data_IF_996976645972
#
_entry.id   IF_996976645972
#
_cell.length_a   1.000
_cell.length_b   1.000
_cell.length_c   1.000
_cell.angle_alpha   90.00
_cell.angle_beta   90.00
_cell.angle_gamma   90.00
#
_symmetry.space_group_name_H-M   'P 1'
#
loop_
_entity.id
_entity.type
_entity.pdbx_description
1 polymer ?
#
# COMPACT_ATOMS: atom_id res chain seq x y z
N UNK A 1 3.25 -24.46 -36.74
CA UNK A 1 3.23 -26.25 -36.23
C UNK A 1 2.07 -26.88 -37.22
N UNK A 2 2.45 -27.57 -38.35
CA UNK A 2 1.75 -28.23 -39.06
C UNK A 2 1.51 -29.59 -37.86
N UNK A 3 0.45 -30.31 -38.00
CA UNK A 3 0.13 -31.06 -37.47
C UNK A 3 0.94 -32.64 -38.22
N UNK A 4 1.30 -32.46 -38.74
CA UNK A 4 2.59 -33.92 -39.34
C UNK A 4 3.43 -34.45 -38.58
N UNK A 5 2.87 -35.73 -38.90
CA UNK A 5 4.48 -36.77 -37.85
C UNK A 5 5.70 -36.56 -38.64
N UNK A 6 6.84 -36.87 -37.61
CA UNK A 6 8.31 -36.13 -38.06
C UNK A 6 8.52 -37.45 -38.97
N UNK A 7 8.93 -37.16 -40.49
CA UNK A 7 9.62 -38.29 -41.06
C UNK A 7 11.32 -38.95 -40.79
N UNK A 8 11.62 -38.42 -39.95
CA UNK A 8 12.81 -38.94 -39.63
C UNK A 8 13.29 -38.11 -38.23
N UNK A 9 14.17 -39.02 -37.46
CA UNK A 9 14.89 -38.46 -36.23
C UNK A 9 15.12 -37.22 -36.15
N UNK A 10 14.84 -36.22 -35.20
CA UNK A 10 15.75 -34.85 -35.16
C UNK A 10 15.94 -34.49 -33.76
N UNK A 11 17.30 -33.95 -33.22
CA UNK A 11 17.54 -33.13 -32.11
C UNK A 11 17.35 -31.81 -32.71
N UNK A 12 17.24 -31.02 -31.24
CA UNK A 12 17.52 -29.49 -31.05
C UNK A 12 17.95 -29.28 -29.98
N UNK A 13 19.04 -28.28 -29.65
CA UNK A 13 19.42 -28.02 -28.21
C UNK A 13 18.83 -26.96 -27.43
N UNK A 14 18.12 -26.48 -26.57
CA UNK A 14 17.96 -25.46 -25.75
C UNK A 14 19.06 -24.81 -25.20
N UNK A 15 19.27 -22.99 -25.27
CA UNK A 15 19.87 -22.39 -25.44
C UNK A 15 19.20 -21.17 -24.51
N UNK A 16 20.01 -20.30 -23.90
CA UNK A 16 19.70 -18.87 -23.58
C UNK A 16 19.99 -17.63 -24.30
N UNK A 17 19.01 -17.48 -24.97
CA UNK A 17 18.76 -16.04 -26.02
C UNK A 17 18.86 -15.07 -25.57
N UNK A 18 20.29 -14.49 -24.54
CA UNK A 18 20.44 -13.35 -24.23
C UNK A 18 20.67 -11.81 -24.95
N UNK A 19 20.80 -12.82 -26.14
CA UNK A 19 21.03 -11.19 -27.50
C UNK A 19 19.64 -10.91 -27.57
N UNK A 20 18.70 -12.16 -27.67
CA UNK A 20 16.92 -12.01 -28.39
C UNK A 20 16.56 -11.25 -27.04
N UNK A 21 17.06 -11.18 -25.80
CA UNK A 21 16.77 -9.97 -24.29
C UNK A 21 16.62 -9.18 -24.53
N UNK A 22 18.42 -8.89 -24.92
CA UNK A 22 18.74 -7.72 -24.96
C UNK A 22 18.47 -6.56 -25.91
N UNK A 23 18.11 -7.20 -27.56
CA UNK A 23 16.97 -6.63 -28.72
C UNK A 23 16.15 -5.97 -27.87
N UNK A 24 14.84 -6.96 -27.28
CA UNK A 24 13.74 -6.64 -26.48
C UNK A 24 14.03 -5.35 -25.58
N UNK A 25 14.56 -5.51 -24.59
CA UNK A 25 15.19 -3.81 -23.94
C UNK A 25 15.47 -2.85 -24.16
N UNK A 26 16.29 -2.85 -25.21
CA UNK A 26 16.51 -1.44 -26.46
C UNK A 26 15.30 -0.98 -27.08
N UNK A 27 14.72 -2.01 -27.40
CA UNK A 27 13.11 -1.08 -27.72
C UNK A 27 12.20 -1.07 -26.94
N UNK A 28 12.33 -1.43 -26.01
CA UNK A 28 11.24 -0.94 -24.65
C UNK A 28 11.13 0.48 -24.88
N UNK A 29 11.89 1.36 -25.31
CA UNK A 29 11.56 2.90 -24.86
C UNK A 29 10.93 3.62 -26.32
N UNK A 30 11.02 2.39 -27.34
CA UNK A 30 10.74 3.11 -28.73
C UNK A 30 9.64 2.27 -29.10
N UNK A 31 8.83 1.22 -28.81
CA UNK A 31 7.80 0.76 -29.14
C UNK A 31 7.03 0.03 -27.90
N UNK A 32 5.46 0.16 -28.31
CA UNK A 32 4.79 -0.09 -27.45
C UNK A 32 4.71 -1.68 -27.01
N UNK A 33 4.62 -2.07 -28.06
CA UNK A 33 4.64 -3.78 -27.99
C UNK A 33 6.02 -4.24 -27.40
N UNK A 34 6.52 -3.47 -27.59
CA UNK A 34 8.28 -3.80 -26.20
C UNK A 34 8.42 -3.35 -25.45
N UNK A 35 7.07 -2.30 -24.35
CA UNK A 35 7.27 -1.91 -23.50
C UNK A 35 7.49 -2.90 -21.83
N UNK A 36 6.60 -4.04 -22.11
CA UNK A 36 6.87 -5.09 -21.06
C UNK A 36 8.31 -5.39 -20.78
N UNK A 37 9.34 -5.02 -21.39
CA UNK A 37 10.89 -5.47 -21.16
C UNK A 37 11.21 -4.34 -20.74
N UNK A 38 10.77 -3.11 -20.29
CA UNK A 38 11.30 -1.99 -19.46
C UNK A 38 11.95 -2.46 -18.17
N UNK A 39 13.28 -2.41 -18.10
CA UNK A 39 13.15 -2.13 -16.22
C UNK A 39 14.11 -3.68 -16.42
N UNK A 40 13.40 -4.77 -17.12
CA UNK A 40 13.73 -6.24 -16.74
C UNK A 40 15.09 -6.73 -16.92
N UNK A 41 16.22 -7.47 -16.12
CA UNK A 41 16.82 -7.83 -16.02
C UNK A 41 16.94 -9.87 -16.55
N UNK A 42 17.93 -10.28 -17.22
CA UNK A 42 18.19 -11.51 -17.40
C UNK A 42 17.99 -12.40 -16.42
N UNK A 43 17.63 -13.43 -16.15
CA UNK A 43 17.30 -14.46 -15.09
C UNK A 43 19.01 -14.97 -14.87
N UNK A 44 20.02 -14.89 -13.64
CA UNK A 44 21.13 -15.27 -13.72
C UNK A 44 21.05 -16.60 -13.76
N UNK A 45 22.26 -17.38 -13.93
CA UNK A 45 22.52 -18.65 -14.48
C UNK A 45 22.44 -19.33 -12.31
N UNK A 46 22.19 -20.31 -12.09
CA UNK A 46 22.26 -20.66 -10.52
C UNK A 46 21.17 -20.90 -9.96
N UNK A 47 19.44 -20.12 -10.68
CA UNK A 47 18.50 -19.81 -10.01
C UNK A 47 17.33 -20.72 -10.87
N UNK A 48 17.82 -21.14 -11.88
CA UNK A 48 17.29 -22.45 -13.06
C UNK A 48 18.42 -23.67 -13.49
N UNK A 49 17.46 -24.41 -13.75
CA UNK A 49 17.70 -25.19 -14.95
C UNK A 49 16.90 -25.81 -15.54
N UNK A 50 17.12 -27.03 -16.69
CA UNK A 50 16.28 -28.21 -17.67
C UNK A 50 16.46 -29.39 -17.35
N UNK A 51 15.37 -29.95 -17.15
CA UNK A 51 15.65 -32.27 -17.06
C UNK A 51 16.69 -32.07 -18.14
N UNK A 52 16.21 -31.30 -19.14
CA UNK A 52 16.87 -31.84 -20.21
C UNK A 52 17.74 -30.67 -21.37
N UNK A 53 18.98 -30.33 -21.52
CA UNK A 53 19.59 -29.27 -22.69
C UNK A 53 19.61 -29.89 -24.44
N UNK A 54 18.86 -31.38 -24.70
CA UNK A 54 18.53 -31.18 -25.97
C UNK A 54 17.39 -31.93 -25.97
N UNK A 55 16.91 -31.91 -26.49
CA UNK A 55 15.33 -32.62 -27.09
C UNK A 55 15.13 -33.15 -27.96
N UNK A 56 14.83 -34.54 -28.35
CA UNK A 56 14.73 -35.35 -29.07
C UNK A 56 13.11 -35.48 -30.13
N UNK A 57 12.94 -35.48 -31.28
CA UNK A 57 11.51 -36.10 -31.92
C UNK A 57 11.67 -36.79 -32.85
N UNK A 58 11.09 -38.09 -32.54
CA UNK A 58 11.22 -39.58 -33.42
C UNK A 58 10.77 -39.69 -34.62
N UNK A 59 10.70 -40.18 -35.31
CA UNK A 59 10.45 -40.37 -36.48
C UNK A 59 8.80 -41.06 -36.31
N UNK A 60 8.06 -40.27 -37.15
CA UNK A 60 6.58 -40.95 -36.67
C UNK A 60 6.08 -40.23 -35.46
N UNK A 61 7.05 -39.32 -34.82
CA UNK A 61 5.78 -38.21 -33.64
C UNK A 61 5.57 -37.34 -34.32
N UNK A 62 4.77 -36.28 -33.38
CA UNK A 62 4.57 -35.16 -33.55
C UNK A 62 4.61 -33.92 -32.82
N UNK A 63 5.51 -34.41 -31.88
CA UNK A 63 5.95 -33.68 -30.59
C UNK A 63 7.07 -34.86 -30.25
N UNK A 64 8.24 -33.79 -29.45
CA UNK A 64 9.13 -34.52 -28.46
C UNK A 64 8.61 -34.94 -27.35
N UNK A 65 9.30 -35.90 -26.60
CA UNK A 65 9.15 -35.77 -24.77
C UNK A 65 9.25 -34.07 -24.27
N UNK A 66 8.48 -33.79 -23.08
CA UNK A 66 8.84 -32.64 -22.53
C UNK A 66 9.60 -32.32 -22.03
N UNK A 67 10.34 -30.84 -21.85
CA UNK A 67 11.85 -30.59 -20.97
C UNK A 67 11.13 -29.58 -19.90
N UNK A 68 11.21 -30.05 -18.73
CA UNK A 68 10.95 -29.39 -17.44
C UNK A 68 11.65 -28.27 -16.96
N UNK A 69 11.57 -26.61 -17.57
CA UNK A 69 11.93 -25.72 -16.17
C UNK A 69 12.48 -25.58 -14.90
N UNK A 70 12.93 -25.97 -14.21
CA UNK A 70 12.75 -25.97 -12.67
C UNK A 70 13.54 -24.40 -12.27
N UNK A 71 12.74 -23.60 -11.62
CA UNK A 71 13.43 -22.01 -10.75
C UNK A 71 13.02 -22.34 -9.29
N UNK A 72 14.40 -22.09 -8.69
CA UNK A 72 14.21 -22.12 -7.54
C UNK A 72 14.28 -20.65 -6.94
N UNK A 73 12.99 -20.60 -6.99
CA UNK A 73 12.02 -19.36 -6.19
C UNK A 73 12.52 -18.83 -5.18
N UNK A 74 12.66 -19.88 -4.19
CA UNK A 74 12.87 -19.62 -2.46
C UNK A 74 14.66 -19.11 -2.51
N UNK A 75 15.47 -19.40 -3.21
CA UNK A 75 16.67 -18.78 -3.49
C UNK A 75 16.72 -17.37 -3.72
N UNK A 76 16.02 -17.25 -5.01
CA UNK A 76 16.05 -16.34 -5.85
C UNK A 76 15.31 -15.26 -5.40
N UNK A 77 13.95 -15.36 -4.31
CA UNK A 77 13.40 -14.50 -3.42
C UNK A 77 14.99 -13.82 -2.35
N UNK A 78 15.37 -15.05 -1.56
CA UNK A 78 16.28 -14.94 -1.01
C UNK A 78 17.71 -13.59 -1.40
N UNK A 79 18.02 -13.99 -2.32
CA UNK A 79 18.63 -12.82 -3.13
C UNK A 79 18.38 -11.48 -3.16
N UNK A 80 17.13 -10.93 -3.94
CA UNK A 80 16.50 -10.30 -3.93
C UNK A 80 16.09 -9.56 -2.43
N UNK A 81 15.66 -10.33 -1.73
CA UNK A 81 15.49 -9.87 -0.43
C UNK A 81 16.71 -8.95 0.70
N UNK A 82 18.07 -9.89 0.45
CA UNK A 82 19.64 -9.57 1.33
C UNK A 82 20.26 -8.93 0.01
N UNK A 83 20.14 -8.94 -0.72
CA UNK A 83 21.50 -8.22 -1.68
C UNK A 83 20.98 -7.05 -2.56
N UNK A 84 19.84 -6.97 -3.24
CA UNK A 84 19.31 -6.59 -3.93
C UNK A 84 18.21 -4.92 -3.38
N UNK A 85 17.72 -5.01 -2.35
CA UNK A 85 17.04 -4.09 -2.07
C UNK A 85 15.87 -3.32 -2.75
N UNK A 86 15.61 -3.60 -4.00
CA UNK A 86 14.16 -3.51 -4.97
C UNK A 86 13.68 -4.87 -5.47
N UNK A 87 12.70 -4.81 -5.89
CA UNK A 87 11.58 -5.14 -7.02
C UNK A 87 12.78 -5.56 -8.25
N UNK A 88 12.30 -6.98 -8.89
CA UNK A 88 13.10 -7.11 -10.31
C UNK A 88 11.86 -7.93 -10.97
N UNK A 89 11.68 -7.50 -11.90
CA UNK A 89 11.11 -8.67 -13.27
C UNK A 89 12.61 -9.00 -13.54
N UNK A 90 12.81 -10.50 -13.73
CA UNK A 90 13.73 -10.84 -14.21
C UNK A 90 13.20 -12.11 -15.70
N UNK A 91 13.93 -11.91 -16.65
CA UNK A 91 13.53 -12.94 -17.67
C UNK A 91 14.41 -13.84 -18.26
N UNK A 92 14.03 -15.03 -18.69
CA UNK A 92 14.42 -16.10 -19.13
C UNK A 92 14.21 -16.70 -20.68
N UNK A 93 15.12 -15.73 -21.56
CA UNK A 93 14.75 -16.47 -23.21
C UNK A 93 15.29 -17.44 -23.16
N UNK A 94 14.13 -18.53 -23.33
CA UNK A 94 15.04 -19.92 -24.13
C UNK A 94 14.26 -20.05 -25.45
N UNK A 95 15.51 -20.47 -26.33
CA UNK A 95 15.61 -20.34 -27.80
C UNK A 95 15.97 -21.70 -28.08
N UNK A 96 15.22 -22.80 -28.78
CA UNK A 96 16.10 -23.88 -29.26
C UNK A 96 16.64 -23.44 -31.13
N UNK A 97 17.76 -24.29 -30.90
CA UNK A 97 18.80 -23.94 -31.80
C UNK A 97 19.28 -25.40 -32.33
N UNK A 98 20.53 -25.37 -33.32
CA UNK A 98 20.94 -26.80 -33.80
C UNK A 98 20.36 -27.65 -33.80
N UNK A 99 18.70 -27.67 -34.77
CA UNK A 99 18.57 -29.12 -35.26
C UNK A 99 19.21 -29.13 -36.60
N UNK A 100 19.32 -30.75 -36.31
CA UNK A 100 20.10 -31.76 -36.99
C UNK A 100 19.41 -32.27 -38.46
N UNK A 101 17.63 -31.87 -38.77
CA UNK A 101 16.97 -32.72 -39.52
C UNK A 101 16.10 -31.74 -40.08
N UNK A 102 15.42 -30.33 -39.25
CA UNK A 102 14.50 -29.91 -39.91
C UNK A 102 15.49 -28.47 -39.66
N UNK A 103 14.36 -26.99 -40.14
CA UNK A 103 14.33 -25.87 -39.92
C UNK A 103 13.95 -25.61 -38.89
N UNK A 104 14.58 -24.60 -38.42
CA UNK A 104 13.61 -23.71 -37.27
C UNK A 104 13.20 -22.64 -38.09
N UNK A 105 11.99 -22.23 -37.14
CA UNK A 105 11.62 -20.99 -37.66
C UNK A 105 11.66 -19.84 -36.72
N UNK A 106 13.03 -18.84 -37.14
CA UNK A 106 13.59 -18.01 -36.73
C UNK A 106 12.73 -16.93 -35.51
N UNK A 107 11.58 -16.79 -36.02
CA UNK A 107 10.31 -15.99 -35.45
C UNK A 107 9.61 -16.50 -34.61
N UNK A 108 9.51 -17.78 -34.01
CA UNK A 108 9.03 -18.68 -33.00
C UNK A 108 9.92 -19.67 -32.33
N UNK A 109 11.19 -19.22 -32.08
CA UNK A 109 12.04 -20.29 -32.17
C UNK A 109 12.37 -19.70 -30.52
N UNK A 110 11.65 -18.82 -30.18
CA UNK A 110 11.91 -18.44 -28.58
C UNK A 110 10.91 -17.79 -27.80
N UNK A 111 11.19 -18.10 -26.71
CA UNK A 111 10.10 -18.38 -25.68
C UNK A 111 10.57 -17.36 -24.15
N UNK A 112 9.86 -16.22 -24.03
CA UNK A 112 10.32 -15.63 -22.81
C UNK A 112 9.82 -15.74 -21.72
N UNK A 113 10.33 -16.27 -20.46
CA UNK A 113 9.53 -16.63 -19.33
C UNK A 113 9.46 -15.26 -18.24
N UNK A 114 9.15 -14.58 -17.75
CA UNK A 114 8.91 -13.60 -16.66
C UNK A 114 8.80 -14.20 -15.35
N UNK A 115 9.55 -13.37 -14.28
CA UNK A 115 9.24 -13.71 -12.38
C UNK A 115 9.57 -12.32 -12.36
N UNK A 116 8.33 -11.80 -11.58
CA UNK A 116 8.28 -10.99 -10.83
C UNK A 116 8.21 -10.80 -9.29
N UNK A 117 9.98 -10.57 -8.63
CA UNK A 117 9.92 -10.56 -7.80
C UNK A 117 10.08 -9.87 -6.70
N UNK A 118 9.08 -9.35 -5.98
CA UNK A 118 9.00 -8.49 -5.39
C UNK A 118 9.91 -8.56 -3.89
N UNK A 119 10.44 -7.69 -4.01
CA UNK A 119 11.30 -6.87 -3.13
C UNK A 119 10.37 -6.26 -1.58
N UNK A 120 10.46 -6.63 -0.59
CA UNK A 120 9.85 -6.56 0.80
C UNK A 120 10.92 -6.30 1.78
N UNK A 121 11.34 -4.87 2.67
CA UNK A 121 11.83 -4.35 3.24
C UNK A 121 12.06 -5.58 4.79
N UNK A 122 12.98 -5.77 5.06
CA UNK A 122 13.11 -6.86 6.30
C UNK A 122 12.41 -5.99 7.42
N UNK A 123 12.43 -5.08 7.84
CA UNK A 123 11.69 -4.11 8.77
C UNK A 123 9.43 -4.16 8.11
N UNK A 124 9.50 -4.45 7.20
CA UNK A 124 8.10 -4.78 6.63
C UNK A 124 7.66 -6.02 6.57
N UNK A 125 8.16 -6.87 6.56
CA UNK A 125 7.33 -8.65 5.97
C UNK A 125 6.19 -8.66 6.57
N UNK A 126 5.42 -8.68 6.11
CA UNK A 126 4.11 -9.15 6.09
C UNK A 126 4.48 -10.80 5.65
N UNK A 127 4.02 -11.68 6.51
CA UNK A 127 4.00 -13.11 6.09
C UNK A 127 2.54 -13.41 5.80
N UNK A 128 1.98 -12.73 6.21
CA UNK A 128 0.32 -13.25 6.78
C UNK A 128 -0.15 -13.76 8.15
N UNK A 129 1.51 -14.49 8.57
CA UNK A 129 1.32 -14.84 9.92
C UNK A 129 1.45 -13.72 11.06
N UNK A 130 1.71 -12.74 10.62
CA UNK A 130 2.23 -11.96 11.35
C UNK A 130 3.51 -11.90 12.65
N UNK A 131 4.03 -11.04 13.10
CA UNK A 131 4.80 -10.98 13.91
C UNK A 131 4.80 -11.28 15.22
N UNK A 132 6.18 -11.78 15.65
CA UNK A 132 6.22 -11.48 17.79
C UNK A 132 6.27 -10.80 17.94
N UNK A 133 5.04 -10.75 19.33
CA UNK A 133 5.24 -9.62 20.36
C UNK A 133 6.56 -8.88 20.71
N UNK A 134 7.76 -9.69 20.67
CA UNK A 134 9.17 -9.18 20.88
C UNK A 134 9.53 -8.95 20.18
N UNK A 135 9.04 -8.83 19.01
CA UNK A 135 9.79 -8.29 17.40
C UNK A 135 10.55 -7.15 17.54
N UNK A 136 11.64 -7.14 17.08
CA UNK A 136 12.71 -5.56 16.98
C UNK A 136 13.15 -5.70 15.60
N UNK A 137 13.12 -3.82 15.56
CA UNK A 137 13.37 -3.38 14.09
C UNK A 137 15.18 -2.80 14.67
N UNK A 138 15.94 -2.74 13.58
CA UNK A 138 17.34 -2.32 13.65
C UNK A 138 16.73 -0.97 14.31
N UNK A 139 18.38 -0.67 14.31
CA UNK A 139 18.38 0.57 16.07
C UNK A 139 17.45 0.43 17.12
N UNK A 140 17.42 -1.23 17.83
CA UNK A 140 16.96 -0.58 19.17
C UNK A 140 15.44 -0.41 19.72
N UNK A 141 14.18 -0.66 18.31
CA UNK A 141 13.50 -0.56 18.48
C UNK A 141 12.46 -1.71 18.49
N UNK A 142 11.78 -1.64 19.74
CA UNK A 142 10.61 -2.92 19.76
C UNK A 142 9.28 -2.95 19.47
N UNK A 143 8.84 -3.62 19.19
CA UNK A 143 7.14 -3.91 19.09
C UNK A 143 6.56 -3.46 20.76
N UNK A 144 5.53 -2.27 20.41
CA UNK A 144 5.28 -2.34 21.50
C UNK A 144 3.64 -2.56 21.92
N UNK A 145 3.27 -2.22 20.65
CA UNK A 145 1.39 -2.22 20.06
C UNK A 145 1.38 -3.08 18.70
N UNK A 146 0.24 -3.17 18.41
CA UNK A 146 0.33 -4.07 17.00
C UNK A 146 -1.29 -4.50 16.67
N UNK A 147 -1.62 -5.03 15.42
CA UNK A 147 -2.49 -5.48 15.13
C UNK A 147 -2.69 -6.16 13.79
N UNK A 148 -2.24 -7.22 13.66
CA UNK A 148 -2.04 -8.08 12.18
C UNK A 148 -3.70 -8.53 11.88
N UNK A 149 -4.49 -8.23 12.10
CA UNK A 149 -6.10 -8.20 11.74
C UNK A 149 -6.22 -9.90 11.32
N UNK A 150 -5.28 -10.58 12.00
CA UNK A 150 -5.39 -11.86 11.48
C UNK A 150 -6.91 -12.72 12.12
N UNK A 151 -8.02 -12.85 11.66
CA UNK A 151 -9.47 -13.39 12.15
C UNK A 151 -10.35 -12.89 11.36
N UNK A 152 -12.09 -13.38 11.86
CA UNK A 152 -13.12 -13.12 11.06
C UNK A 152 -13.67 -12.14 11.81
N UNK A 153 -15.10 -11.20 11.47
CA UNK A 153 -16.09 -10.56 11.91
C UNK A 153 -15.26 -8.96 12.39
N UNK A 154 -15.54 -8.75 13.49
CA UNK A 154 -15.37 -7.17 13.65
C UNK A 154 -13.99 -7.40 14.28
N UNK A 155 -13.08 -6.07 14.31
CA UNK A 155 -11.67 -6.10 15.02
C UNK A 155 -11.93 -5.84 16.20
N UNK A 156 -11.12 -5.87 17.15
CA UNK A 156 -10.84 -5.82 18.51
C UNK A 156 -11.33 -4.60 19.12
N UNK A 157 -12.52 -5.18 20.20
CA UNK A 157 -13.15 -3.61 20.34
C UNK A 157 -11.93 -3.20 21.74
N UNK A 158 -11.31 -4.22 21.83
CA UNK A 158 -10.65 -3.34 23.32
C UNK A 158 -9.00 -2.46 22.85
N UNK A 159 -8.87 -2.86 21.51
CA UNK A 159 -7.99 -2.25 20.48
C UNK A 159 -8.68 -1.08 19.44
N UNK A 160 -9.58 -0.80 19.13
CA UNK A 160 -10.58 -0.34 18.82
C UNK A 160 -11.76 0.31 18.93
N UNK A 161 -12.27 1.52 18.52
CA UNK A 161 -13.67 1.86 18.89
C UNK A 161 -14.19 2.32 17.45
N UNK A 162 -15.52 2.35 17.08
CA UNK A 162 -15.65 2.72 15.75
C UNK A 162 -16.56 4.39 16.13
N UNK A 163 -16.19 5.24 15.23
CA UNK A 163 -17.15 5.90 14.84
C UNK A 163 -18.36 5.89 14.12
N UNK A 164 -19.60 6.57 14.30
CA UNK A 164 -20.97 6.33 13.97
C UNK A 164 -21.38 7.35 13.13
N UNK A 165 -21.82 7.34 12.32
CA UNK A 165 -22.57 8.96 11.46
C UNK A 165 -21.90 9.48 10.76
N UNK A 166 -22.74 10.71 10.77
CA UNK A 166 -21.49 11.98 9.83
C UNK A 166 -20.50 12.22 11.01
N UNK A 167 -19.18 12.62 10.68
CA UNK A 167 -18.16 12.56 11.03
C UNK A 167 -17.48 14.49 10.80
N UNK A 168 -17.06 14.65 9.93
CA UNK A 168 -16.00 15.74 9.51
C UNK A 168 -15.77 16.12 8.07
N UNK A 169 -15.62 17.06 7.55
CA UNK A 169 -15.79 17.85 6.52
C UNK A 169 -16.81 17.35 5.07
N UNK A 170 -17.63 17.49 6.10
CA UNK A 170 -19.06 17.66 4.67
C UNK A 170 -19.10 16.23 4.17
N UNK A 171 -18.21 15.20 4.56
CA UNK A 171 -18.12 13.90 4.01
C UNK A 171 -19.74 13.01 3.70
N UNK A 172 -19.80 12.45 2.65
CA UNK A 172 -21.09 12.30 2.05
C UNK A 172 -21.65 10.47 2.86
N UNK A 173 -20.77 9.92 3.68
CA UNK A 173 -21.11 8.61 4.43
C UNK A 173 -21.64 8.80 5.33
N UNK A 174 -22.49 7.86 5.81
CA UNK A 174 -22.92 7.51 7.03
C UNK A 174 -21.85 6.43 7.82
N UNK A 175 -20.79 6.87 8.77
CA UNK A 175 -19.92 5.65 9.03
C UNK A 175 -20.82 4.75 10.00
N UNK A 176 -20.32 3.32 9.80
CA UNK A 176 -21.04 1.84 10.34
C UNK A 176 -20.26 1.06 11.13
N UNK A 177 -20.56 0.53 12.15
CA UNK A 177 -19.24 -0.39 12.37
C UNK A 177 -19.75 -1.61 11.69
N UNK A 178 -20.55 -2.21 10.99
CA UNK A 178 -20.77 -3.22 10.18
C UNK A 178 -20.43 -3.29 8.27
N UNK A 179 -19.48 -1.88 8.47
CA UNK A 179 -19.07 -1.81 6.94
C UNK A 179 -16.93 -2.02 7.41
N UNK A 180 -17.13 -2.42 8.48
CA UNK A 180 -15.40 -2.85 8.73
C UNK A 180 -15.27 -4.12 9.40
N UNK A 181 -14.59 -5.26 8.45
CA UNK A 181 -14.77 -6.82 9.11
C UNK A 181 -13.39 -6.81 8.88
N UNK A 182 -12.95 -8.07 9.59
CA UNK A 182 -11.40 -8.80 9.69
C UNK A 182 -11.50 -9.66 8.78
N UNK A 183 -11.47 -10.26 7.45
CA UNK A 183 -11.24 -11.57 6.61
C UNK A 183 -10.33 -11.20 5.52
N UNK A 184 -9.54 -12.79 5.54
CA UNK A 184 -8.48 -12.93 4.39
C UNK A 184 -7.36 -12.20 4.44
N UNK A 185 -7.32 -12.37 6.41
CA UNK A 185 -5.85 -11.39 6.90
C UNK A 185 -5.88 -10.24 7.06
N UNK A 186 -7.01 -9.80 7.14
CA UNK A 186 -6.71 -7.86 6.70
C UNK A 186 -8.33 -7.21 7.46
N UNK A 187 -8.33 -6.10 7.76
CA UNK A 187 -9.16 -5.59 8.63
C UNK A 187 -9.56 -4.62 6.70
N UNK A 188 -11.10 -4.60 6.64
CA UNK A 188 -11.54 -4.51 5.34
C UNK A 188 -12.60 -3.42 5.66
N UNK A 189 -12.21 -2.53 5.26
CA UNK A 189 -13.26 -1.39 5.20
C UNK A 189 -13.72 -1.22 3.72
N UNK A 190 -16.00 -1.53 4.05
CA UNK A 190 -16.32 -1.42 2.35
C UNK A 190 -17.32 -0.37 2.50
N UNK A 191 -16.81 0.57 1.50
CA UNK A 191 -17.98 1.96 1.25
C UNK A 191 -18.93 0.90 0.35
N UNK A 192 -20.31 1.32 0.54
CA UNK A 192 -21.35 0.74 -0.17
C UNK A 192 -22.14 2.12 -0.77
N UNK A 193 -22.86 1.95 -1.49
CA UNK A 193 -24.26 2.84 -1.80
C UNK A 193 -25.27 2.50 -1.35
N UNK A 194 -25.47 2.82 -0.36
CA UNK A 194 -26.75 2.33 0.81
C UNK A 194 -27.43 3.75 1.36
N UNK A 195 -28.68 3.81 1.26
CA UNK A 195 -29.03 4.58 1.53
C UNK A 195 -29.59 4.74 3.18
N UNK A 196 -29.27 5.40 4.19
CA UNK A 196 -29.40 5.49 5.94
C UNK A 196 -30.30 6.73 6.38
N UNK A 197 -31.25 6.34 6.76
CA UNK A 197 -31.96 7.80 7.47
C UNK A 197 -31.00 7.96 8.75
N UNK A 198 -30.95 9.39 9.11
CA UNK A 198 -30.13 9.87 9.99
C UNK A 198 -30.72 10.19 11.36
N UNK A 199 -30.70 9.66 12.18
CA UNK A 199 -31.71 9.51 13.09
C UNK A 199 -31.64 11.20 13.87
N UNK A 200 -30.76 11.99 13.82
CA UNK A 200 -30.87 13.16 14.65
C UNK A 200 -30.86 14.12 13.55
N UNK A 201 -31.72 14.01 12.43
CA UNK A 201 -32.60 14.94 11.73
C UNK A 201 -33.18 16.18 11.94
N UNK A 202 -32.34 17.09 11.56
CA UNK A 202 -33.16 18.52 12.58
C UNK A 202 -32.89 19.23 10.95
N UNK A 203 -33.99 19.65 10.17
CA UNK A 203 -34.12 20.66 9.37
C UNK A 203 -33.95 22.06 9.83
N UNK A 204 -33.51 22.54 11.26
CA UNK A 204 -33.57 23.89 11.74
C UNK A 204 -32.40 23.82 12.31
N UNK A 205 -31.40 23.21 12.33
CA UNK A 205 -30.39 22.72 13.02
C UNK A 205 -29.23 24.16 12.36
N UNK A 206 -28.69 25.02 13.48
CA UNK A 206 -27.76 26.54 12.93
C UNK A 206 -26.53 26.28 13.38
N UNK A 207 -25.22 26.50 13.11
CA UNK A 207 -24.31 26.45 13.42
C UNK A 207 -23.46 25.56 12.37
N UNK A 208 -21.66 25.82 12.68
CA UNK A 208 -20.74 24.87 11.94
C UNK A 208 -20.87 23.90 11.70
N UNK A 209 -21.32 22.79 12.45
CA UNK A 209 -21.78 21.43 12.59
C UNK A 209 -23.41 21.00 12.27
N UNK A 210 -23.98 22.04 11.60
CA UNK A 210 -25.58 21.73 11.53
C UNK A 210 -25.73 20.99 10.37
N UNK A 211 -24.85 20.46 9.35
CA UNK A 211 -24.79 19.82 7.98
C UNK A 211 -25.03 18.57 8.95
N UNK A 212 -24.17 18.07 9.94
CA UNK A 212 -24.64 16.97 10.32
C UNK A 212 -26.10 16.22 10.69
N UNK A 213 -27.14 17.24 11.01
CA UNK A 213 -28.41 17.08 11.19
C UNK A 213 -29.08 17.41 10.33
N UNK A 214 -28.84 18.80 9.62
CA UNK A 214 -29.60 19.05 8.44
C UNK A 214 -29.97 17.89 7.19
N UNK A 215 -28.70 17.19 6.92
CA UNK A 215 -28.95 15.45 6.25
C UNK A 215 -30.07 14.68 6.23
N UNK A 216 -31.07 14.65 6.01
CA UNK A 216 -32.05 13.64 6.30
C UNK A 216 -31.66 12.21 6.32
N UNK A 217 -30.80 11.90 5.33
CA UNK A 217 -30.18 11.05 4.67
C UNK A 217 -28.99 10.90 4.63
N UNK A 218 -28.11 9.89 4.32
CA UNK A 218 -26.68 9.71 3.64
C UNK A 218 -27.31 8.51 2.61
N UNK A 219 -26.77 8.88 1.29
CA UNK A 219 -26.55 7.80 0.40
C UNK A 219 -25.58 6.91 0.13
N UNK A 220 -24.51 6.84 0.98
CA UNK A 220 -23.26 6.04 1.25
C UNK A 220 -23.62 5.96 2.62
N UNK A 221 -22.49 4.47 2.69
CA UNK A 221 -21.98 4.03 4.11
C UNK A 221 -20.80 3.73 4.25
N UNK A 222 -20.24 3.85 5.01
CA UNK A 222 -18.32 3.22 5.02
C UNK A 222 -18.34 3.32 6.56
N UNK A 223 -17.03 2.77 7.21
CA UNK A 223 -16.54 3.33 8.47
C UNK A 223 -15.01 3.64 8.43
N UNK A 224 -15.22 3.70 9.86
CA UNK A 224 -13.59 4.49 11.00
C UNK A 224 -13.96 3.62 11.56
N UNK A 225 -12.84 3.58 12.32
CA UNK A 225 -12.04 2.80 14.00
C UNK A 225 -11.14 4.09 13.70
N UNK A 226 -10.73 3.76 15.20
CA UNK A 226 -9.98 4.50 16.16
C UNK A 226 -9.24 4.21 17.22
N UNK A 227 -7.82 3.79 17.27
CA UNK A 227 -6.90 3.28 18.60
C UNK A 227 -7.97 3.87 19.89
N UNK A 228 -7.78 3.23 21.04
CA UNK A 228 -8.44 3.29 21.96
C UNK A 228 -7.04 4.15 23.19
N UNK A 229 -7.61 5.00 23.37
CA UNK A 229 -6.86 6.25 24.03
C UNK A 229 -5.35 5.43 24.93
N UNK A 230 -5.70 4.58 25.48
CA UNK A 230 -4.73 3.40 26.17
C UNK A 230 -3.54 3.03 24.83
N UNK A 231 -3.70 3.31 23.93
CA UNK A 231 -2.70 2.92 22.48
C UNK A 231 -2.29 4.37 22.00
N UNK A 232 -2.64 5.51 22.64
CA UNK A 232 -1.74 6.93 22.14
C UNK A 232 0.03 6.57 22.09
N UNK A 233 0.07 7.06 21.79
CA UNK A 233 1.88 6.77 21.39
C UNK A 233 2.43 7.88 21.06
N UNK A 234 3.71 8.15 21.33
CA UNK A 234 4.21 9.19 21.27
C UNK A 234 5.90 8.90 21.09
N UNK A 235 6.21 9.38 19.93
CA UNK A 235 7.83 8.78 19.44
C UNK A 235 7.79 7.14 18.46
N UNK A 236 8.40 6.97 17.94
CA UNK A 236 8.80 5.59 17.75
C UNK A 236 8.63 5.31 15.79
N UNK A 237 8.24 3.98 15.31
CA UNK A 237 8.24 4.19 14.02
C UNK A 237 7.02 3.42 14.40
N UNK A 238 5.85 4.22 13.62
CA UNK A 238 4.25 3.08 12.72
C UNK A 238 4.43 2.86 11.62
N UNK A 239 3.74 2.03 11.52
CA UNK A 239 4.35 0.98 10.18
C UNK A 239 2.87 0.40 9.92
N UNK A 240 2.26 0.64 8.69
CA UNK A 240 1.08 0.29 8.62
C UNK A 240 1.01 -0.28 6.76
N UNK A 241 0.88 -1.57 6.85
CA UNK A 241 0.60 -2.40 5.35
C UNK A 241 -0.94 -2.47 4.89
N UNK A 242 -1.05 -1.92 3.53
CA UNK A 242 -2.49 -1.07 3.42
C UNK A 242 -2.37 -1.24 1.78
N UNK A 243 -3.83 -1.70 1.26
CA UNK A 243 -4.29 -1.46 -0.15
C UNK A 243 -5.68 -0.79 -0.29
N UNK A 244 -5.05 0.40 -1.01
CA UNK A 244 -6.13 1.74 -0.88
C UNK A 244 -7.44 1.63 -2.30
N UNK A 245 -8.18 1.88 -2.45
CA UNK A 245 -9.21 2.40 -3.84
C UNK A 245 -8.53 3.33 -3.89
N UNK A 246 -8.28 4.06 -5.17
CA UNK A 246 -8.28 4.98 -5.49
C UNK A 246 -9.56 5.33 -6.91
N UNK A 247 -10.40 5.08 -7.17
CA UNK A 247 -11.69 5.28 -7.71
C UNK A 247 -12.35 7.06 -7.22
N UNK A 248 -12.61 7.82 -7.87
CA UNK A 248 -13.27 9.19 -7.86
C UNK A 248 -14.14 9.32 -6.62
N UNK A 249 -13.84 9.66 -5.49
CA UNK A 249 -15.22 10.00 -4.40
C UNK A 249 -14.22 9.09 -3.28
N UNK A 250 -13.59 7.91 -3.57
CA UNK A 250 -13.22 7.37 -2.30
C UNK A 250 -12.15 8.31 -1.49
N UNK A 251 -12.18 8.35 -0.43
CA UNK A 251 -10.82 8.80 0.61
C UNK A 251 -10.59 8.11 1.88
N UNK A 252 -10.23 6.91 1.50
CA UNK A 252 -9.04 6.27 2.45
C UNK A 252 -8.17 7.12 2.54
N UNK A 253 -7.82 6.60 4.42
CA UNK A 253 -6.50 7.64 5.26
C UNK A 253 -6.01 6.53 6.14
N UNK A 254 -4.72 6.89 6.74
CA UNK A 254 -4.11 5.90 7.58
C UNK A 254 -3.30 7.70 8.35
N UNK A 255 -4.37 8.01 9.29
CA UNK A 255 -4.03 9.15 10.20
C UNK A 255 -4.17 8.90 11.67
N UNK A 256 -3.61 9.94 12.51
CA UNK A 256 -3.71 10.28 13.73
C UNK A 256 -4.13 11.48 14.47
N UNK A 257 -4.84 11.89 15.29
CA UNK A 257 -4.95 13.11 16.01
C UNK A 257 -4.28 12.80 17.51
N UNK A 258 -3.89 13.86 18.25
CA UNK A 258 -3.53 13.89 19.57
C UNK A 258 -5.31 13.34 20.53
N UNK A 259 -4.85 13.11 21.61
CA UNK A 259 -5.66 12.59 22.49
C UNK A 259 -6.31 13.29 23.63
N UNK A 260 -5.68 14.58 23.56
CA UNK A 260 -6.17 15.57 24.95
C UNK A 260 -6.73 17.60 24.53
N UNK A 261 -6.01 17.84 23.34
CA UNK A 261 -6.51 18.63 22.87
C UNK A 261 -7.36 18.88 21.83
N UNK A 262 -8.21 19.97 21.63
CA UNK A 262 -8.93 20.14 20.47
C UNK A 262 -8.27 20.26 19.09
N UNK A 263 -9.06 19.91 17.93
CA UNK A 263 -8.18 20.01 16.53
C UNK A 263 -8.14 21.50 16.59
N UNK A 264 -7.12 21.71 15.66
CA UNK A 264 -5.84 21.28 15.54
C UNK A 264 -4.67 21.53 16.80
N UNK A 265 -4.89 21.54 17.86
CA UNK A 265 -4.04 21.99 18.72
C UNK A 265 -3.33 20.53 19.45
N UNK A 266 -3.88 19.83 18.95
CA UNK A 266 -3.27 18.49 19.67
C UNK A 266 -2.31 17.52 18.22
N UNK A 267 -2.52 18.42 17.55
CA UNK A 267 -1.46 17.67 16.17
C UNK A 267 -2.39 16.66 15.24
N UNK A 268 -2.25 16.94 14.05
CA UNK A 268 -2.91 15.90 13.37
C UNK A 268 -1.74 15.32 12.54
N UNK A 269 -1.19 14.32 12.07
CA UNK A 269 -0.36 13.51 11.50
C UNK A 269 -1.53 12.79 10.18
N UNK A 270 -0.95 12.75 8.77
CA UNK A 270 -1.43 11.84 7.84
C UNK A 270 -0.68 11.31 7.00
N UNK A 271 -0.37 9.90 7.49
CA UNK A 271 0.63 9.20 6.83
C UNK A 271 -0.16 8.57 5.11
N UNK A 272 -0.77 8.49 5.45
CA UNK A 272 -1.92 8.49 4.20
C UNK A 272 -3.29 9.10 4.09
N UNK A 273 -3.20 10.10 2.71
CA UNK A 273 -4.72 10.22 2.41
C UNK A 273 -4.94 10.12 0.89
N UNK A 274 -5.43 9.90 0.25
CA UNK A 274 -6.12 9.57 -1.02
C UNK A 274 -7.24 10.50 -1.53
N UNK A 275 -7.04 11.74 -2.11
CA UNK A 275 -8.05 12.67 -2.33
C UNK A 275 -7.99 13.53 -3.65
N UNK A 276 -8.80 13.69 -4.43
CA UNK A 276 -8.24 14.23 -5.82
C UNK A 276 -7.02 13.84 -6.31
N UNK A 277 -7.41 12.27 -6.72
CA UNK A 277 -6.02 11.81 -7.37
C UNK A 277 -4.64 12.18 -7.02
N UNK A 278 -4.71 12.21 -5.57
CA UNK A 278 -3.34 12.49 -5.25
C UNK A 278 -3.19 11.66 -3.90
N UNK A 279 -1.65 11.16 -3.65
CA UNK A 279 -1.43 11.16 -2.19
C UNK A 279 -0.85 11.98 -1.60
N UNK A 280 -1.50 12.13 -0.21
CA UNK A 280 -1.01 12.98 0.64
C UNK A 280 -0.79 12.52 2.00
N UNK A 281 0.81 13.34 2.03
CA UNK A 281 1.27 13.39 3.37
C UNK A 281 1.85 14.12 4.09
N UNK A 282 0.88 14.64 5.62
CA UNK A 282 0.79 16.08 5.84
C UNK A 282 1.13 16.10 7.57
N UNK A 283 1.26 16.89 8.15
CA UNK A 283 1.32 17.27 9.70
C UNK A 283 0.44 18.72 9.93
N UNK A 284 -0.41 18.89 10.68
CA UNK A 284 -0.98 20.34 11.20
C UNK A 284 -1.17 20.33 12.34
N UNK A 285 -0.90 21.48 12.96
CA UNK A 285 -0.83 21.79 14.20
C UNK A 285 -1.53 23.17 14.50
N UNK A 286 -1.56 23.74 15.64
CA UNK A 286 -2.43 24.96 15.69
C UNK A 286 -2.06 26.08 15.12
N UNK A 287 -2.82 26.81 14.30
CA UNK A 287 -2.47 28.24 14.14
C UNK A 287 -2.97 29.34 14.41
N UNK A 288 -3.40 30.70 13.91
CA UNK A 288 -3.42 31.65 14.47
C UNK A 288 -4.47 31.96 15.30
N UNK A 289 -5.49 31.60 14.77
CA UNK A 289 -7.01 31.42 15.19
C UNK A 289 -7.59 29.91 15.38
N UNK A 290 -8.74 29.93 16.41
CA UNK A 290 -9.51 28.54 16.76
C UNK A 290 -9.65 27.82 15.58
N UNK A 291 -9.82 26.60 15.08
CA UNK A 291 -9.84 26.05 13.95
C UNK A 291 -8.93 26.29 12.61
N UNK A 292 -7.98 27.21 12.70
CA UNK A 292 -7.15 26.85 12.21
C UNK A 292 -5.88 26.74 11.94
N UNK A 293 -5.81 25.50 10.81
CA UNK A 293 -4.92 25.23 11.22
C UNK A 293 -3.00 25.38 10.11
N UNK A 294 -2.15 25.20 10.93
CA UNK A 294 -0.44 25.33 10.11
C UNK A 294 -0.17 23.99 9.44
N UNK A 295 0.06 24.08 8.43
CA UNK A 295 0.20 22.48 7.62
C UNK A 295 1.61 22.45 7.09
N UNK A 296 2.40 21.38 7.37
CA UNK A 296 3.60 20.84 6.39
C UNK A 296 3.11 19.81 5.40
N UNK A 297 2.50 20.22 4.28
CA UNK A 297 2.15 19.02 3.17
C UNK A 297 3.13 19.18 1.80
N UNK A 298 2.83 17.70 1.64
CA UNK A 298 3.53 16.90 0.84
C UNK A 298 2.45 15.90 0.05
N UNK A 299 2.11 16.26 -1.37
CA UNK A 299 1.24 15.54 -2.50
C UNK A 299 1.67 15.01 -3.44
N UNK A 300 1.46 13.93 -3.92
CA UNK A 300 2.08 13.37 -4.91
C UNK A 300 1.09 13.05 -6.54
N UNK A 301 0.85 13.17 -7.44
CA UNK A 301 -0.45 12.36 -8.48
C UNK A 301 -0.06 11.10 -8.35
N UNK A 302 -1.62 10.25 -8.23
CA UNK A 302 -1.65 8.86 -8.50
C UNK A 302 -1.18 8.40 -9.65
N UNK A 303 -0.41 9.37 -10.50
CA UNK A 303 -0.01 9.06 -11.64
C UNK A 303 1.54 8.74 -11.31
N UNK A 304 2.27 9.65 -10.62
CA UNK A 304 3.44 8.88 -10.08
C UNK A 304 3.83 7.67 -9.70
N UNK A 305 2.43 7.23 -9.24
CA UNK A 305 2.93 5.47 -8.80
C UNK A 305 2.28 4.33 -10.18
N UNK A 306 0.90 4.79 -10.44
CA UNK A 306 0.78 3.82 -11.35
C UNK A 306 1.41 4.16 -13.03
N UNK A 307 1.74 5.11 -13.17
CA UNK A 307 2.70 4.91 -14.66
C UNK A 307 3.68 4.32 -14.76
N UNK A 308 4.27 3.84 -13.30
CA UNK A 308 5.37 2.86 -13.31
C UNK A 308 5.05 1.51 -12.60
N UNK A 309 3.63 1.30 -12.38
CA UNK A 309 2.94 0.07 -12.17
C UNK A 309 1.82 0.36 -11.75
N UNK A 310 1.11 -0.28 -13.69
CA UNK A 310 -0.49 0.19 -13.83
C UNK A 310 -1.38 -0.86 -12.85
N UNK A 311 -0.73 -2.15 -11.89
CA UNK A 311 -1.08 -2.39 -10.91
C UNK A 311 -1.52 -2.56 -9.40
N UNK A 312 -0.11 -1.12 -9.28
CA UNK A 312 -0.58 -0.38 -7.98
C UNK A 312 -1.22 -0.34 -7.27
N UNK A 313 -2.60 0.07 -7.35
CA UNK A 313 -3.76 0.02 -6.57
C UNK A 313 -4.38 -1.36 -6.29
N UNK A 314 -3.91 -2.44 -6.94
CA UNK A 314 -4.42 -4.06 -6.34
C UNK A 314 -3.47 -5.05 -5.31
N UNK A 315 -2.30 -3.99 -5.07
CA UNK A 315 -1.33 -4.10 -4.31
C UNK A 315 -1.17 -3.80 -3.22
N UNK A 316 -0.98 -4.32 -1.66
CA UNK A 316 -0.53 -3.63 -0.74
C UNK A 316 1.12 -3.05 -0.82
N UNK A 317 1.25 -1.68 -0.27
CA UNK A 317 1.95 -1.08 0.57
C UNK A 317 2.25 -0.65 1.76
N UNK A 318 3.25 -0.62 1.80
CA UNK A 318 3.77 -0.38 3.23
C UNK A 318 4.00 1.68 3.55
N UNK A 319 3.30 1.41 4.18
CA UNK A 319 2.96 3.46 4.80
C UNK A 319 4.01 3.49 6.31
N UNK A 320 4.94 4.30 6.32
CA UNK A 320 5.32 4.31 7.60
C UNK A 320 5.63 5.81 7.92
N UNK A 321 5.57 6.08 9.44
CA UNK A 321 6.19 7.34 9.99
C UNK A 321 7.08 6.54 11.15
N UNK A 322 8.47 7.68 10.31
CA UNK A 322 9.86 7.37 11.72
C UNK A 322 9.48 8.97 12.88
N UNK A 323 9.11 8.82 14.00
CA UNK A 323 9.10 9.84 14.83
C UNK A 323 10.25 9.81 15.64
N UNK A 324 10.86 10.89 15.99
CA UNK A 324 11.47 10.99 16.67
C UNK A 324 11.53 12.80 17.29
N UNK A 325 12.13 13.14 18.29
CA UNK A 325 12.52 14.06 19.12
C UNK A 325 12.73 15.41 18.45
N UNK A 326 13.17 15.43 17.11
CA UNK A 326 13.52 16.66 16.09
C UNK A 326 12.09 16.89 14.53
N UNK A 327 12.42 15.43 14.36
CA UNK A 327 11.73 15.09 13.20
C UNK A 327 10.52 14.26 13.08
N UNK A 328 9.79 14.52 11.99
CA UNK A 328 8.96 13.06 11.20
C UNK A 328 8.85 13.23 10.58
N UNK A 329 8.70 11.80 9.71
CA UNK A 329 9.24 11.12 8.43
C UNK A 329 8.11 10.19 7.94
N UNK A 330 7.52 10.54 7.21
CA UNK A 330 6.44 9.78 6.65
C UNK A 330 7.36 9.23 5.15
N UNK A 331 6.95 7.89 5.11
CA UNK A 331 7.38 6.72 3.70
C UNK A 331 6.48 6.09 3.22
N UNK A 332 6.64 5.71 1.91
CA UNK A 332 6.00 5.08 1.36
C UNK A 332 6.69 3.89 0.78
N UNK A 333 6.87 2.77 0.87
CA UNK A 333 7.67 1.74 0.52
C UNK A 333 8.84 2.27 0.63
N UNK A 334 9.62 2.50 1.80
CA UNK A 334 10.77 3.01 2.11
C UNK A 334 10.99 4.44 1.06
N UNK A 335 10.18 5.16 0.39
CA UNK A 335 10.96 6.19 -0.51
C UNK A 335 9.84 7.48 0.42
N UNK A 336 11.12 8.18 1.07
CA UNK A 336 10.54 9.87 1.73
C UNK A 336 9.90 10.55 0.99
N UNK A 337 8.03 10.67 1.50
CA UNK A 337 7.21 11.58 1.22
C UNK A 337 7.25 12.90 1.89
N UNK A 338 7.62 12.94 2.91
CA UNK A 338 7.51 14.44 3.55
C UNK A 338 8.51 14.15 4.74
N UNK A 339 9.16 15.05 5.52
CA UNK A 339 10.30 15.33 6.70
C UNK A 339 9.67 16.92 7.07
N UNK A 340 9.42 17.06 8.55
CA UNK A 340 8.97 18.14 9.13
C UNK A 340 10.08 18.26 10.40
N UNK A 341 10.49 19.51 10.49
CA UNK A 341 11.22 19.70 11.20
C UNK A 341 10.57 20.24 12.41
N UNK A 342 10.42 19.33 13.51
CA UNK A 342 9.55 19.86 15.11
C UNK A 342 9.74 20.74 15.61
N UNK A 343 10.88 21.35 15.12
CA UNK A 343 11.29 23.25 15.62
C UNK A 343 10.53 24.07 15.30
N UNK A 344 9.56 23.68 14.20
CA UNK A 344 8.51 24.56 13.49
C UNK A 344 7.01 24.87 13.74
N UNK A 345 6.82 23.48 14.44
CA UNK A 345 5.54 22.76 14.75
C UNK A 345 4.46 23.53 16.42
N UNK A 346 5.34 24.35 16.62
CA UNK A 346 4.70 24.88 18.18
C UNK A 346 3.18 25.29 17.83
N UNK A 347 2.20 25.56 17.86
CA UNK A 347 1.22 26.09 18.24
C UNK A 347 1.02 27.20 18.51
N UNK A 348 0.06 28.13 17.51
CA UNK A 348 0.02 29.86 17.49
C UNK A 348 -1.08 30.63 17.92
N UNK A 349 -0.85 31.32 18.03
CA UNK A 349 -2.63 32.41 18.92
C UNK A 349 -2.92 32.20 20.39
N UNK A 350 -3.53 33.15 20.62
CA UNK A 350 -3.66 32.69 22.19
C UNK A 350 -4.66 31.80 22.81
N UNK A 351 -5.40 31.13 21.65
CA UNK A 351 -6.33 29.77 22.18
C UNK A 351 -5.22 28.45 21.94
N UNK A 352 -3.70 28.28 21.72
CA UNK A 352 -3.18 27.61 21.33
C UNK A 352 -1.75 27.34 22.54
N UNK A 353 -1.99 29.09 23.65
CA UNK A 353 -1.57 29.25 24.58
C UNK A 353 -2.31 28.52 26.14
N UNK A 354 -1.96 26.61 26.70
CA UNK A 354 -2.39 26.41 27.21
C UNK A 354 -1.67 26.90 28.72
N UNK A 355 -2.11 26.84 30.06
CA UNK A 355 -1.24 26.91 31.33
C UNK A 355 -0.05 26.81 31.04
N UNK A 356 1.58 27.14 30.04
CA UNK A 356 2.47 27.13 30.11
C UNK A 356 2.88 27.11 28.84
N UNK A 357 1.98 28.23 28.04
CA UNK A 357 2.87 28.73 26.97
C UNK A 357 2.38 28.09 25.41
N UNK A 358 2.75 28.16 24.75
CA UNK A 358 2.73 27.54 23.00
C UNK A 358 2.81 25.87 23.05
N UNK A 359 2.30 25.01 23.11
CA UNK A 359 2.57 23.71 22.88
C UNK A 359 2.89 23.50 21.10
N UNK A 360 3.93 22.40 21.25
CA UNK A 360 4.48 21.69 20.14
C UNK A 360 3.81 20.26 20.35
N UNK A 361 2.48 20.09 19.39
CA UNK A 361 1.65 18.70 19.95
C UNK A 361 2.80 17.32 19.63
N UNK A 362 3.99 17.67 18.82
CA UNK A 362 4.71 16.42 18.37
C UNK A 362 6.16 16.36 19.19
N UNK A 363 6.37 17.68 20.11
CA UNK A 363 7.60 17.37 20.87
C UNK A 363 7.23 17.65 21.72
N UNK A 364 6.83 17.32 23.40
CA UNK A 364 6.62 17.88 24.38
C UNK A 364 6.73 16.84 25.79
N UNK A 365 6.62 17.11 26.96
CA UNK A 365 7.06 16.30 28.25
C UNK A 365 6.18 15.86 28.65
N UNK A 366 4.25 16.09 27.90
CA UNK A 366 3.43 16.13 28.24
C UNK A 366 3.53 14.21 28.56
N UNK A 367 3.04 14.26 29.85
CA UNK A 367 3.01 12.49 30.64
C UNK A 367 1.38 11.95 29.90
N UNK A 368 1.54 10.76 29.27
CA UNK A 368 -0.01 10.54 28.73
C UNK A 368 -0.28 11.06 27.30
N UNK A 369 0.14 12.08 27.49
CA UNK A 369 -0.37 13.07 25.67
C UNK A 369 0.68 12.04 24.82
N UNK A 370 -0.26 11.75 23.51
CA UNK A 370 0.19 11.15 22.49
C UNK A 370 -0.92 11.26 21.60
N UNK A 371 -0.75 10.67 20.35
CA UNK A 371 -1.77 10.29 18.73
C UNK A 371 -2.33 9.23 19.07
N UNK A 372 -3.46 9.45 18.58
CA UNK A 372 -4.29 7.98 17.91
C UNK A 372 -4.67 8.09 17.16
N UNK A 373 -4.27 6.70 16.42
CA UNK A 373 -4.72 6.07 15.19
C UNK A 373 -6.26 5.96 14.74
N UNK A 374 -6.04 6.57 13.34
CA UNK A 374 -7.34 6.25 13.33
C UNK A 374 -7.37 5.87 11.27
N UNK A 375 -8.18 4.94 11.35
CA UNK A 375 -8.28 4.41 9.92
C UNK A 375 -9.84 4.45 9.18
N UNK A 376 -9.59 4.87 8.21
CA UNK A 376 -11.00 5.22 7.46
C UNK A 376 -10.72 5.15 5.82
N UNK A 377 -12.58 4.51 5.46
CA UNK A 377 -12.39 5.31 4.37
C UNK A 377 -13.73 6.07 4.19
N UNK A 378 -13.48 7.51 3.90
CA UNK A 378 -14.62 8.45 3.44
C UNK A 378 -14.84 8.47 2.29
N UNK A 379 -15.88 9.02 1.95
CA UNK A 379 -16.20 9.16 0.68
C UNK A 379 -17.07 10.78 0.48
N UNK A 380 -16.56 11.46 -1.02
CA UNK A 380 -17.12 12.79 -1.43
C UNK A 380 -16.48 13.84 -0.76
N UNK A 381 -17.22 14.42 0.01
CA UNK A 381 -16.98 16.02 0.67
C UNK A 381 -16.17 16.92 -0.32
N UNK A 382 -14.97 17.22 0.44
CA UNK A 382 -14.34 18.59 -0.71
C UNK A 382 -13.46 16.93 -1.20
N UNK A 383 -13.66 15.85 -1.92
CA UNK A 383 -13.04 14.98 -2.76
C UNK A 383 -13.74 14.82 -3.88
N UNK A 384 -15.12 15.78 -4.10
CA UNK A 384 -15.83 15.43 -4.88
C UNK A 384 -16.74 14.68 -4.89
N UNK A 385 -17.88 14.59 -5.71
CA UNK A 385 -18.66 13.60 -5.79
C UNK A 385 -18.37 12.06 -6.15
N UNK A 386 -18.58 11.00 -5.76
CA UNK A 386 -17.76 9.79 -6.01
C UNK A 386 -18.68 9.37 -7.64
N UNK A 387 -18.31 7.86 -8.42
CA UNK A 387 -18.87 7.26 -9.43
C UNK A 387 -19.66 6.00 -9.14
N UNK A 388 -20.73 6.35 -8.62
CA UNK A 388 -21.41 4.96 -7.89
C UNK A 388 -21.84 3.82 -8.64
N UNK A 389 -21.43 3.87 -10.34
CA UNK A 389 -20.90 2.56 -10.73
C UNK A 389 -19.61 1.73 -9.93
N UNK A 390 -18.91 2.59 -9.43
CA UNK A 390 -17.45 1.72 -8.99
C UNK A 390 -17.52 0.79 -7.11
N UNK A 391 -18.69 1.64 -6.76
CA UNK A 391 -19.24 0.61 -5.43
C UNK A 391 -19.32 -0.83 -5.50
N UNK A 392 -19.21 -1.21 -4.78
CA UNK A 392 -18.42 -0.92 -3.25
C UNK A 392 -16.64 -0.89 -3.45
N UNK A 393 -16.41 0.16 -2.42
CA UNK A 393 -14.85 0.45 -2.90
C UNK A 393 -14.53 -0.58 -1.53
N UNK A 394 -13.47 -0.99 -1.33
CA UNK A 394 -12.70 -1.76 -0.30
C UNK A 394 -11.20 -0.97 -0.09
N UNK A 395 -11.53 -0.80 1.08
CA UNK A 395 -10.18 -0.16 1.74
C UNK A 395 -9.69 -1.51 2.62
N UNK A 396 -8.33 -2.32 1.79
CA UNK A 396 -7.76 -3.18 3.12
C UNK A 396 -6.45 -2.89 3.92
N UNK A 397 -6.35 -3.08 5.11
CA UNK A 397 -5.42 -2.98 6.27
C UNK A 397 -5.05 -4.53 6.63
N UNK A 398 -3.64 -4.82 6.35
CA UNK A 398 -3.04 -5.96 6.42
C UNK A 398 -2.85 -6.03 8.40
N UNK A 399 -2.13 -5.08 8.26
CA UNK A 399 -1.60 -5.04 9.66
C UNK A 399 -1.25 -3.11 9.73
N UNK A 400 -1.10 -3.09 11.78
CA UNK A 400 -0.77 -1.62 12.04
C UNK A 400 0.30 -2.31 13.42
N UNK A 401 1.63 -1.97 13.03
CA UNK A 401 2.64 -1.90 13.85
C UNK A 401 3.18 -0.55 14.57
N UNK A 402 3.47 -0.47 16.12
CA UNK A 402 3.79 0.70 16.71
C UNK A 402 5.50 -0.09 17.51
N UNK A 403 6.55 0.60 17.28
CA UNK A 403 7.94 0.14 17.64
C UNK A 403 8.45 1.47 18.24
N UNK A 404 8.67 1.19 19.46
CA UNK A 404 9.64 2.47 20.64
C UNK A 404 10.33 1.90 20.59
N UNK A 405 12.29 2.95 21.18
CA UNK A 405 12.99 2.59 21.68
C UNK A 405 12.52 2.72 23.16
N UNK A 406 13.34 1.49 23.93
CA UNK A 406 13.51 1.31 24.73
C UNK A 406 14.31 2.56 25.50
#
# INVERSE_FOLDING_TARGET
>A
YQNRQATKDATVDLAIASDSLNKAIAMAGMSSAYAIYKDVELLPEGYYNFSANKVTLNAGEKQSEEVELNVDCSQLIKWVQNERGKSVTFVLPVQIQNSTSYGINDKTNTIMFFFDVTYVSPEYIADGEGVPDDHELEGGYRLVWHDEFNGTGAPNTDMWRFEEGFQRNEEDQWYKKDNAEMKENALVFTAKQERVKNPNYNPNATGGNSWKQTREYAEYTSACVVAQNKYAFKYGKLVVRAKIPIEQGGWPAIWSTGNWYEWPLGGEIDFLEFYKNKIHANLCWGGNKRWDGSWNSANYPITDFTSKDAKWAEKYHVWMMDWDEKYIRIYLDDVLLNETDLSTTYNKGDHGAGEGGYINPYSNDLEGFGQLMMLNLAIGGSNGRPIEATFPLEYRVDYVRVYQKK
#
